data_IF_120883033993
#
_entry.id   IF_120883033993
#
_cell.length_a   1.000
_cell.length_b   1.000
_cell.length_c   1.000
_cell.angle_alpha   90.00
_cell.angle_beta   90.00
_cell.angle_gamma   90.00
#
_symmetry.space_group_name_H-M   'P 1'
#
loop_
_entity.id
_entity.type
_entity.pdbx_description
1 polymer ?
#
# COMPACT_ATOMS: atom_id res chain seq x y z
N UNK A 1 6.17 -8.88 -5.45
CA UNK A 1 5.79 -8.65 -6.27
C UNK A 1 4.40 -7.84 -6.31
N UNK A 2 3.93 -7.07 -7.17
CA UNK A 2 2.80 -6.42 -6.81
C UNK A 2 2.04 -6.30 -8.34
N UNK A 3 0.40 -6.07 -8.36
CA UNK A 3 -0.30 -6.23 -9.51
C UNK A 3 -1.34 -4.87 -9.92
N UNK A 4 -1.36 -4.37 -9.89
CA UNK A 4 -2.83 -3.23 -9.61
C UNK A 4 -4.03 -2.89 -10.93
N UNK A 5 -4.55 -3.08 -10.91
CA UNK A 5 -5.56 -2.70 -12.06
C UNK A 5 -6.71 -2.12 -11.14
N UNK A 6 -6.19 -0.93 -11.72
CA UNK A 6 -7.20 0.80 -11.24
C UNK A 6 -7.03 1.63 -11.87
N UNK A 7 -7.59 2.44 -11.69
CA UNK A 7 -7.48 3.79 -12.24
C UNK A 7 -6.15 4.87 -11.71
N UNK A 8 -5.04 5.20 -12.35
CA UNK A 8 -3.70 5.51 -11.86
C UNK A 8 -2.35 4.48 -11.45
N UNK A 9 -3.56 3.42 -11.68
CA UNK A 9 -2.84 2.34 -11.21
C UNK A 9 -0.94 2.17 -11.82
N UNK A 10 -0.80 2.27 -13.18
CA UNK A 10 0.50 3.00 -14.10
C UNK A 10 1.29 4.04 -13.18
N UNK A 11 0.62 5.40 -12.10
CA UNK A 11 1.22 5.74 -11.16
C UNK A 11 2.03 5.09 -9.95
N UNK A 12 0.37 4.42 -9.58
CA UNK A 12 0.69 3.84 -8.33
C UNK A 12 2.02 2.52 -8.58
N UNK A 13 2.29 1.93 -9.29
CA UNK A 13 2.97 1.13 -9.44
C UNK A 13 4.26 0.91 -9.37
N UNK A 14 4.50 2.46 -9.40
CA UNK A 14 6.26 2.88 -9.20
C UNK A 14 6.63 3.06 -7.89
N UNK A 15 5.49 3.40 -7.10
CA UNK A 15 6.07 2.61 -5.32
C UNK A 15 6.73 1.36 -5.18
N UNK A 16 5.26 0.88 -5.39
CA UNK A 16 5.58 -0.82 -5.25
C UNK A 16 7.44 -1.45 -5.88
N UNK A 17 7.58 -0.63 -7.18
CA UNK A 17 8.96 -1.00 -8.14
C UNK A 17 9.99 -0.26 -6.78
N UNK A 18 9.92 0.85 -6.12
CA UNK A 18 11.29 1.18 -5.33
C UNK A 18 10.79 1.08 -4.26
N UNK A 19 9.65 0.43 -3.28
CA UNK A 19 9.35 -0.53 -1.94
C UNK A 19 10.10 -1.87 -2.31
N UNK A 20 10.38 -2.67 -3.30
CA UNK A 20 10.51 -3.70 -3.88
C UNK A 20 12.60 -3.67 -3.76
N UNK A 21 13.11 -2.43 -4.82
CA UNK A 21 14.32 -1.80 -5.11
C UNK A 21 14.55 -2.24 -3.45
N UNK A 22 14.23 -1.44 -2.54
CA UNK A 22 14.96 -1.15 -1.20
C UNK A 22 14.52 -2.17 -0.23
N UNK A 23 14.19 -3.55 -0.78
CA UNK A 23 14.07 -4.69 0.14
C UNK A 23 13.09 -4.44 1.51
N UNK A 24 12.03 -3.50 1.00
CA UNK A 24 10.87 -3.16 1.82
C UNK A 24 9.98 -4.31 2.50
N UNK A 25 9.62 -4.55 3.36
CA UNK A 25 8.96 -5.36 4.34
C UNK A 25 7.09 -5.02 4.19
N UNK A 26 6.50 -6.07 3.98
CA UNK A 26 4.87 -5.91 4.18
C UNK A 26 4.53 -4.93 5.10
N UNK A 27 5.04 -5.32 6.14
CA UNK A 27 5.20 -4.40 7.61
C UNK A 27 5.79 -2.74 7.19
N UNK A 28 6.67 -2.70 6.59
CA UNK A 28 7.64 -1.49 6.30
C UNK A 28 6.79 -0.56 5.62
N UNK A 29 6.07 -1.18 4.65
CA UNK A 29 5.06 -0.41 3.59
C UNK A 29 4.09 -0.29 3.92
N UNK A 30 3.44 -1.18 5.10
CA UNK A 30 2.41 -0.53 5.77
C UNK A 30 2.29 0.61 7.21
N UNK A 31 3.38 0.78 7.61
CA UNK A 31 3.46 1.57 8.93
C UNK A 31 4.45 3.49 7.95
N UNK A 32 4.18 3.22 6.38
CA UNK A 32 4.56 4.11 5.81
C UNK A 32 3.48 5.33 5.81
N UNK A 33 3.38 6.54 5.67
CA UNK A 33 2.52 7.52 5.54
C UNK A 33 1.98 7.41 4.00
N UNK A 34 1.11 7.48 3.68
CA UNK A 34 0.58 7.49 2.20
C UNK A 34 -0.43 8.41 2.37
N UNK A 35 -0.93 9.68 1.61
CA UNK A 35 -1.77 10.72 1.32
C UNK A 35 -3.38 9.98 1.50
N UNK A 36 -4.30 9.95 2.12
CA UNK A 36 -5.42 9.49 1.94
C UNK A 36 -6.25 9.85 0.71
N UNK A 37 -7.27 9.52 -0.10
CA UNK A 37 -8.31 8.77 -0.97
C UNK A 37 -7.23 9.10 -2.20
N UNK A 38 -5.90 8.04 -2.05
CA UNK A 38 -5.16 7.75 -3.33
C UNK A 38 -5.26 6.56 -3.29
N UNK A 39 -4.84 6.44 -5.12
CA UNK A 39 -4.61 5.11 -5.30
C UNK A 39 -3.34 4.36 -4.69
N UNK A 40 -2.50 5.15 -4.50
CA UNK A 40 -1.55 4.74 -4.07
C UNK A 40 -1.49 4.22 -2.57
N UNK A 41 -2.54 4.75 -1.94
CA UNK A 41 -3.03 4.58 -0.57
C UNK A 41 -3.36 2.74 -0.74
N UNK A 42 -3.94 2.30 -2.01
CA UNK A 42 -4.38 0.80 -1.89
C UNK A 42 -2.99 0.21 -1.17
N UNK A 43 -1.79 0.27 -1.66
CA UNK A 43 -0.79 -0.24 -1.34
C UNK A 43 -0.28 -0.41 0.12
N UNK A 44 -0.46 0.95 0.90
CA UNK A 44 -0.48 0.89 2.32
C UNK A 44 -1.66 -0.67 3.02
N UNK A 45 -2.86 -0.29 2.51
CA UNK A 45 -4.23 -1.39 2.59
C UNK A 45 -3.88 -2.48 2.62
N UNK A 46 -3.77 -2.81 1.53
CA UNK A 46 -2.94 -3.59 1.17
C UNK A 46 -1.94 -4.38 1.39
N UNK A 47 -1.26 -3.61 2.30
CA UNK A 47 -0.29 -4.18 2.89
C UNK A 47 -0.21 -4.66 4.65
N UNK A 48 -1.54 -3.71 5.03
CA UNK A 48 -2.06 -3.63 6.22
C UNK A 48 -2.81 -5.28 6.74
N UNK A 49 -3.32 -5.81 5.04
CA UNK A 49 -4.31 -6.70 5.06
C UNK A 49 -3.33 -8.10 5.43
N UNK A 50 -2.20 -8.02 5.43
CA UNK A 50 -1.41 -9.79 5.85
C UNK A 50 -1.18 -9.50 7.20
N UNK A 51 -1.81 -8.78 7.86
CA UNK A 51 -1.74 -8.93 9.73
C UNK A 51 -3.23 -8.54 9.98
N UNK A 52 -4.06 -8.00 9.77
CA UNK A 52 -5.22 -7.28 9.88
C UNK A 52 -6.54 -7.35 9.27
N UNK A 53 -7.55 -7.79 9.15
CA UNK A 53 -8.79 -7.61 8.02
C UNK A 53 -8.78 -6.16 8.01
N UNK A 54 -8.66 -5.38 6.66
CA UNK A 54 -8.87 -4.06 6.25
C UNK A 54 -10.24 -3.42 6.59
N UNK A 55 -11.48 -4.68 6.63
CA UNK A 55 -12.57 -3.88 7.16
C UNK A 55 -12.82 -3.56 8.64
N UNK A 56 -12.04 -4.19 9.36
CA UNK A 56 -11.55 -3.90 10.83
C UNK A 56 -10.56 -2.92 11.40
N UNK A 57 -10.43 -1.72 10.26
CA UNK A 57 -9.50 -0.88 10.14
C UNK A 57 -10.59 0.59 10.13
N UNK A 58 -9.68 1.76 11.02
CA UNK A 58 -10.07 2.62 11.13
C UNK A 58 -9.85 3.43 9.58
N UNK A 59 -10.42 4.49 9.51
CA UNK A 59 -10.15 5.32 8.15
C UNK A 59 -8.78 5.52 8.04
N UNK A 60 -8.06 5.76 8.96
CA UNK A 60 -6.70 5.91 8.58
C UNK A 60 -6.08 4.97 9.60
N UNK A 61 -5.91 3.89 9.92
CA UNK A 61 -5.18 3.09 10.43
C UNK A 61 -3.91 3.13 10.27
N UNK A 62 -2.39 2.96 10.86
CA UNK A 62 -1.16 2.68 10.50
C UNK A 62 -1.07 1.39 11.16
#
# INVERSE_FOLDING_TARGET
>A
GAQILAPEGADSIQTAVLAIKHGMTTKDLAETIFPYLTTVEGLKLAAQGFGKDVAKLSCCAG
#
